data_IF_497402729903
#
_entry.id   IF_497402729903
#
_cell.length_a   1.000
_cell.length_b   1.000
_cell.length_c   1.000
_cell.angle_alpha   90.00
_cell.angle_beta   90.00
_cell.angle_gamma   90.00
#
_symmetry.space_group_name_H-M   'P 1'
#
loop_
_entity.id
_entity.type
_entity.pdbx_description
1 polymer ?
#
# COMPACT_ATOMS: atom_id res chain seq x y z
N UNK A 1 8.92 -4.33 -37.69
CA UNK A 1 7.68 -4.55 -38.52
C UNK A 1 6.71 -6.36 -38.38
N UNK A 2 7.64 -7.16 -38.36
CA UNK A 2 7.27 -8.07 -38.24
C UNK A 2 6.70 -8.41 -36.36
N UNK A 3 8.10 -8.12 -35.80
CA UNK A 3 7.81 -8.41 -33.92
C UNK A 3 6.56 -7.24 -33.59
N UNK A 4 6.95 -5.97 -34.25
CA UNK A 4 5.84 -5.57 -33.37
C UNK A 4 4.52 -5.49 -33.75
N UNK A 5 4.12 -6.71 -35.12
CA UNK A 5 3.10 -7.05 -35.18
C UNK A 5 2.88 -8.50 -34.09
N UNK A 6 3.42 -9.03 -33.71
CA UNK A 6 3.85 -10.26 -33.08
C UNK A 6 3.29 -9.57 -31.31
N UNK A 7 4.11 -8.52 -30.75
CA UNK A 7 3.82 -7.83 -29.86
C UNK A 7 2.60 -7.45 -29.58
N UNK A 8 1.80 -6.89 -30.53
CA UNK A 8 0.95 -6.02 -30.75
C UNK A 8 -0.37 -7.62 -31.05
N UNK A 9 0.05 -8.56 -31.33
CA UNK A 9 -1.20 -9.92 -31.17
C UNK A 9 -0.84 -10.32 -29.76
N UNK A 10 0.18 -10.21 -29.53
CA UNK A 10 0.21 -11.24 -27.67
C UNK A 10 -0.55 -9.94 -26.88
N UNK A 11 -0.34 -8.99 -27.00
CA UNK A 11 -0.87 -7.97 -26.20
C UNK A 11 -2.45 -7.98 -26.28
N UNK A 12 -3.07 -8.08 -27.44
CA UNK A 12 -4.37 -8.32 -28.01
C UNK A 12 -4.72 -9.68 -27.49
N UNK A 13 -4.24 -10.74 -27.40
CA UNK A 13 -4.86 -11.84 -25.93
C UNK A 13 -4.80 -11.88 -25.11
N UNK A 14 -3.40 -11.09 -24.21
CA UNK A 14 -3.67 -10.91 -22.95
C UNK A 14 -4.79 -10.30 -22.53
N UNK A 15 -4.86 -9.38 -23.06
CA UNK A 15 -6.18 -8.89 -22.91
C UNK A 15 -7.01 -9.47 -22.73
N UNK A 16 -8.00 -10.20 -23.45
CA UNK A 16 -9.09 -10.93 -24.28
C UNK A 16 -8.86 -12.05 -22.56
N UNK A 17 -7.95 -12.72 -22.22
CA UNK A 17 -7.46 -13.60 -21.00
C UNK A 17 -8.05 -12.78 -19.97
N UNK A 18 -7.58 -11.35 -19.88
CA UNK A 18 -7.75 -11.30 -18.58
C UNK A 18 -9.41 -10.44 -18.23
N UNK A 19 -10.15 -10.28 -19.62
CA UNK A 19 -11.40 -9.91 -19.79
C UNK A 19 -12.21 -11.09 -19.35
N UNK A 20 -11.99 -12.30 -19.67
CA UNK A 20 -13.01 -13.77 -19.93
C UNK A 20 -12.05 -13.84 -18.72
N UNK A 21 -11.33 -13.73 -17.89
CA UNK A 21 -10.79 -14.37 -16.78
C UNK A 21 -12.07 -13.13 -15.52
N UNK A 22 -12.06 -12.25 -15.86
CA UNK A 22 -12.64 -11.04 -14.74
C UNK A 22 -14.34 -11.15 -14.78
N UNK A 23 -14.93 -11.71 -16.31
CA UNK A 23 -16.30 -11.62 -16.55
C UNK A 23 -17.01 -12.45 -16.05
N UNK A 24 -16.85 -13.35 -14.75
CA UNK A 24 -18.11 -13.55 -14.15
C UNK A 24 -18.06 -13.06 -12.38
N UNK A 25 -17.24 -12.64 -12.03
CA UNK A 25 -17.24 -11.87 -11.30
C UNK A 25 -18.20 -10.44 -10.82
N UNK A 26 -18.98 -10.16 -9.90
CA UNK A 26 -20.04 -9.13 -9.83
C UNK A 26 -19.64 -8.31 -9.50
N UNK A 27 -18.75 -7.95 -8.97
CA UNK A 27 -18.23 -7.37 -8.28
C UNK A 27 -16.61 -6.66 -8.75
N UNK A 28 -16.29 -5.12 -8.91
CA UNK A 28 -15.37 -4.35 -9.24
C UNK A 28 -14.02 -4.59 -8.51
N UNK A 29 -14.64 -4.47 -7.07
CA UNK A 29 -13.33 -5.11 -6.00
C UNK A 29 -12.86 -6.56 -6.42
N UNK A 30 -13.52 -7.45 -6.78
CA UNK A 30 -13.27 -8.68 -7.04
C UNK A 30 -12.09 -8.93 -8.54
N UNK A 31 -12.79 -8.18 -9.27
CA UNK A 31 -12.32 -8.08 -10.75
C UNK A 31 -10.79 -7.35 -10.53
N UNK A 32 -10.73 -6.49 -9.83
CA UNK A 32 -9.59 -6.04 -9.77
C UNK A 32 -8.61 -6.53 -9.05
N UNK A 33 -9.09 -7.18 -7.78
CA UNK A 33 -7.76 -8.17 -6.92
C UNK A 33 -7.25 -9.29 -7.89
N UNK A 34 -7.95 -9.58 -8.67
CA UNK A 34 -8.08 -10.86 -9.89
C UNK A 34 -6.76 -10.68 -10.41
N UNK A 35 -7.10 -9.37 -11.50
CA UNK A 35 -6.05 -8.97 -12.46
C UNK A 35 -4.97 -8.52 -11.62
N UNK A 36 -4.89 -7.96 -10.86
CA UNK A 36 -3.27 -7.31 -10.01
C UNK A 36 -2.85 -9.09 -9.44
N UNK A 37 -3.44 -10.26 -8.88
CA UNK A 37 -2.81 -11.24 -9.06
C UNK A 37 -2.46 -11.66 -10.30
N UNK A 38 -3.00 -11.84 -11.29
CA UNK A 38 -2.45 -12.02 -12.93
C UNK A 38 -1.14 -11.19 -13.40
N UNK A 39 -0.85 -10.18 -12.35
CA UNK A 39 0.43 -9.08 -12.38
C UNK A 39 0.25 -7.91 -13.03
N UNK A 40 -1.16 -7.56 -13.27
CA UNK A 40 -1.32 -5.95 -14.03
C UNK A 40 -1.33 -4.93 -13.11
N UNK A 41 -0.65 -3.90 -13.70
CA UNK A 41 -0.33 -2.30 -12.89
C UNK A 41 -2.04 -1.91 -13.09
N UNK A 42 -1.77 -0.73 -12.17
CA UNK A 42 -2.72 -0.13 -11.68
C UNK A 42 -3.36 0.81 -13.34
N UNK A 43 -2.92 0.92 -13.98
CA UNK A 43 -2.92 1.68 -15.37
C UNK A 43 -3.48 0.16 -16.08
N UNK A 44 -2.95 -0.61 -16.47
CA UNK A 44 -3.35 -1.77 -17.16
C UNK A 44 -5.10 -1.85 -16.92
N UNK A 45 -4.84 -2.20 -15.50
CA UNK A 45 -6.49 -2.86 -14.78
C UNK A 45 -7.21 -1.75 -15.22
N UNK A 46 -6.97 -0.39 -14.82
CA UNK A 46 -7.86 0.79 -15.40
C UNK A 46 -8.26 0.62 -16.80
N UNK A 47 -7.63 0.50 -17.94
CA UNK A 47 -7.84 -0.14 -18.90
C UNK A 47 -8.72 -1.03 -19.55
N UNK A 48 -8.44 -1.82 -19.24
CA UNK A 48 -9.11 -3.09 -19.09
C UNK A 48 -10.14 -3.42 -18.40
N UNK A 49 -10.67 -2.71 -17.45
CA UNK A 49 -12.08 -2.31 -17.00
C UNK A 49 -13.01 -0.97 -17.18
N UNK A 50 -12.31 -0.16 -18.13
CA UNK A 50 -12.85 1.48 -18.14
C UNK A 50 -13.10 2.37 -16.88
N UNK A 51 -12.34 1.74 -16.43
CA UNK A 51 -12.53 2.34 -14.59
C UNK A 51 -11.41 3.34 -14.85
N UNK A 52 -11.33 4.06 -13.83
CA UNK A 52 -10.44 5.43 -13.39
C UNK A 52 -9.11 5.02 -12.74
N UNK A 53 -8.29 5.47 -12.81
CA UNK A 53 -7.19 4.80 -11.92
C UNK A 53 -6.88 5.17 -10.91
N UNK A 54 -7.58 5.78 -9.62
CA UNK A 54 -8.50 6.75 -8.98
C UNK A 54 -9.19 5.81 -7.83
N UNK A 55 -9.88 5.05 -8.43
CA UNK A 55 -11.35 3.66 -8.18
C UNK A 55 -10.09 2.68 -8.31
N UNK A 56 -9.27 1.97 -8.96
CA UNK A 56 -8.45 1.01 -8.62
C UNK A 56 -7.65 1.33 -7.28
N UNK A 57 -6.90 2.85 -7.33
CA UNK A 57 -6.02 2.81 -6.46
C UNK A 57 -6.93 3.04 -4.73
N UNK A 58 -8.07 3.12 -5.01
CA UNK A 58 -8.84 3.30 -3.73
C UNK A 58 -9.36 2.13 -3.68
N UNK A 59 -9.55 0.64 -3.92
CA UNK A 59 -9.76 -0.38 -3.87
C UNK A 59 -8.42 -1.19 -3.73
N UNK A 60 -7.29 -0.93 -3.95
CA UNK A 60 -6.25 -1.24 -3.31
C UNK A 60 -5.66 -1.09 -1.90
N UNK A 61 -6.33 0.27 -2.03
CA UNK A 61 -5.83 0.82 -0.52
C UNK A 61 -6.98 0.50 0.41
N UNK A 62 -8.34 0.23 0.45
CA UNK A 62 -9.54 -0.38 1.51
C UNK A 62 -8.95 -1.76 1.17
N UNK A 63 -8.96 -2.95 0.57
CA UNK A 63 -8.07 -4.13 0.71
C UNK A 63 -6.73 -4.28 1.22
N UNK A 64 -5.87 -3.82 1.22
CA UNK A 64 -4.67 -3.89 1.97
C UNK A 64 -4.85 -3.16 3.44
N UNK A 65 -5.76 -2.03 3.51
CA UNK A 65 -5.89 -1.21 4.50
C UNK A 65 -7.40 -1.75 4.99
N UNK A 66 -7.40 -2.90 5.42
CA UNK A 66 -8.95 -3.52 5.56
C UNK A 66 -9.19 -3.35 7.40
N UNK A 67 -8.29 -2.71 8.10
CA UNK A 67 -8.06 -2.05 9.48
C UNK A 67 -7.57 -1.09 9.88
N UNK A 68 -8.21 -0.36 10.98
CA UNK A 68 -7.67 0.85 11.61
C UNK A 68 -6.02 0.98 11.82
N UNK A 69 -6.00 -0.70 12.97
CA UNK A 69 -4.29 -0.14 12.79
C UNK A 69 -3.63 0.23 11.55
N UNK A 70 -3.85 -0.87 10.35
CA UNK A 70 -3.18 -0.79 9.02
C UNK A 70 -3.50 0.85 8.52
N UNK A 71 -4.30 1.53 8.63
CA UNK A 71 -4.48 2.87 8.22
C UNK A 71 -3.35 3.60 9.22
N UNK A 72 -4.04 3.14 10.58
CA UNK A 72 -2.77 4.09 11.17
C UNK A 72 -1.30 3.54 10.87
N UNK A 73 -0.90 2.54 10.81
CA UNK A 73 0.41 2.39 10.47
C UNK A 73 1.05 2.74 8.88
N UNK A 74 -0.07 2.70 7.76
CA UNK A 74 0.13 3.92 6.82
C UNK A 74 0.26 5.24 6.76
N UNK A 75 -0.59 5.64 8.04
CA UNK A 75 -0.08 7.30 7.82
C UNK A 75 0.86 7.59 8.93
N UNK A 76 1.38 6.95 9.96
CA UNK A 76 2.64 6.86 10.71
C UNK A 76 3.68 6.77 9.22
N UNK A 77 3.63 6.39 8.56
CA UNK A 77 4.80 6.20 8.12
C UNK A 77 5.00 7.44 6.89
N UNK A 78 4.11 8.06 6.93
CA UNK A 78 4.06 9.55 6.23
C UNK A 78 4.27 10.68 7.40
N UNK A 79 4.30 10.39 9.07
CA UNK A 79 5.33 10.92 10.31
C UNK A 79 6.68 11.22 10.01
N UNK A 80 7.26 10.08 9.08
CA UNK A 80 8.49 9.90 8.86
C UNK A 80 8.97 9.07 10.44
N UNK A 81 8.13 8.35 10.66
CA UNK A 81 8.84 7.78 12.19
C UNK A 81 8.90 6.35 11.69
N UNK A 82 9.97 5.72 12.61
CA UNK A 82 10.41 4.73 12.39
C UNK A 82 10.20 3.59 12.64
N UNK A 83 10.52 2.49 11.95
CA UNK A 83 9.63 1.10 12.07
C UNK A 83 9.48 0.59 13.51
N UNK A 84 10.41 0.70 14.59
CA UNK A 84 10.43 0.77 15.70
C UNK A 84 9.32 1.41 16.59
N UNK A 85 8.83 2.70 16.25
CA UNK A 85 8.24 3.73 16.61
C UNK A 85 6.55 3.71 16.28
N UNK A 86 6.93 2.88 15.26
CA UNK A 86 5.37 2.39 14.34
C UNK A 86 4.68 1.54 15.07
N UNK A 87 5.68 0.03 15.33
CA UNK A 87 5.25 -1.42 16.24
C UNK A 87 5.05 -0.76 17.63
N UNK A 88 5.65 0.10 18.53
CA UNK A 88 5.74 0.97 19.93
C UNK A 88 3.99 1.00 19.63
N UNK A 89 3.73 2.09 18.87
CA UNK A 89 2.71 2.89 18.90
C UNK A 89 1.49 2.16 18.91
N UNK A 90 1.51 0.75 17.66
CA UNK A 90 0.48 0.36 17.40
C UNK A 90 0.22 -1.09 17.99
N UNK A 91 0.93 -1.04 18.73
CA UNK A 91 0.92 -2.40 19.27
C UNK A 91 1.04 -3.70 18.20
N UNK A 92 1.99 -3.86 17.63
CA UNK A 92 2.09 -4.56 16.05
C UNK A 92 3.55 -5.47 15.64
N UNK A 93 3.84 -6.24 15.22
CA UNK A 93 5.27 -6.88 15.33
C UNK A 93 6.19 -6.31 14.17
N UNK A 94 7.52 -6.22 13.97
CA UNK A 94 8.00 -5.52 13.38
C UNK A 94 8.08 -6.68 11.12
N UNK A 95 7.58 -7.80 12.25
CA UNK A 95 7.35 -8.80 10.55
C UNK A 95 6.61 -8.15 10.21
N UNK A 96 5.06 -7.93 10.65
CA UNK A 96 4.11 -7.78 10.37
C UNK A 96 3.31 -6.33 9.80
N UNK A 97 4.30 -5.31 10.22
CA UNK A 97 4.75 -3.65 9.68
C UNK A 97 5.12 -4.12 8.20
N UNK A 98 6.05 -5.31 8.04
CA UNK A 98 7.29 -5.17 6.97
C UNK A 98 6.60 -5.98 5.88
N UNK A 99 5.42 -6.82 6.47
CA UNK A 99 4.66 -7.64 5.50
C UNK A 99 3.37 -6.23 4.92
N UNK A 100 3.18 -5.84 5.47
CA UNK A 100 2.17 -4.41 5.14
C UNK A 100 2.62 -3.57 3.92
N UNK A 101 4.08 -2.96 4.28
CA UNK A 101 4.68 -2.09 3.79
C UNK A 101 5.18 -2.96 2.35
N UNK A 102 5.44 -4.19 2.15
CA UNK A 102 6.01 -4.68 1.16
C UNK A 102 4.28 -5.20 0.05
N UNK A 103 3.81 -5.28 0.98
CA UNK A 103 2.36 -5.47 0.18
C UNK A 103 1.71 -4.01 -0.69
N UNK A 104 2.13 -3.15 0.27
CA UNK A 104 1.59 -1.92 -0.17
C UNK A 104 2.35 -1.06 -1.36
N UNK A 105 4.12 -1.79 -1.19
CA UNK A 105 5.02 -1.81 -2.12
C UNK A 105 4.68 -2.05 -3.56
N UNK A 106 3.95 -3.92 -3.62
CA UNK A 106 3.50 -4.33 -4.35
C UNK A 106 2.56 -4.14 -5.52
N UNK A 107 1.85 -3.43 -5.20
CA UNK A 107 0.63 -2.86 -4.94
C UNK A 107 0.87 -1.44 -5.87
N UNK A 108 1.80 -0.93 -5.73
CA UNK A 108 2.40 0.56 -5.85
C UNK A 108 1.52 1.59 -5.30
N UNK A 109 1.29 1.33 -3.60
CA UNK A 109 0.65 2.19 -3.05
C UNK A 109 1.90 3.15 -1.81
N UNK A 110 2.82 2.36 -2.13
CA UNK A 110 4.31 3.11 -1.46
C UNK A 110 5.51 2.78 -2.23
N UNK A 111 6.49 3.90 -2.20
CA UNK A 111 7.48 3.96 -3.19
C UNK A 111 8.88 2.83 -1.89
N UNK A 112 9.34 2.00 -2.08
CA UNK A 112 10.75 1.77 -1.43
C UNK A 112 12.06 2.80 -2.00
N UNK A 113 12.76 3.69 -0.72
CA UNK A 113 13.88 4.19 -0.88
C UNK A 113 14.93 3.83 -0.10
N UNK A 114 15.25 2.88 -0.35
CA UNK A 114 16.59 2.35 0.55
C UNK A 114 15.51 1.37 1.51
N UNK A 115 16.02 1.28 2.66
CA UNK A 115 15.39 0.89 3.95
C UNK A 115 14.16 1.68 3.94
N UNK A 116 13.19 2.84 3.55
CA UNK A 116 12.63 3.72 4.17
C UNK A 116 11.01 3.24 3.12
N UNK A 117 9.87 3.30 3.75
CA UNK A 117 9.06 2.82 2.87
C UNK A 117 8.24 4.40 2.67
N UNK A 118 7.93 4.53 1.34
CA UNK A 118 7.04 6.21 1.64
C UNK A 118 5.48 6.11 0.70
N UNK A 119 4.34 5.84 1.75
CA UNK A 119 2.96 6.10 1.18
C UNK A 119 2.79 7.41 -0.36
N UNK A 120 2.03 6.91 -1.16
CA UNK A 120 2.33 7.37 -2.51
C UNK A 120 0.96 8.36 -2.64
N UNK A 121 -0.32 8.03 -1.43
CA UNK A 121 -1.50 8.46 -1.69
C UNK A 121 -2.21 8.53 -0.12
N UNK A 122 -2.80 9.66 -0.20
CA UNK A 122 -3.53 10.43 0.88
C UNK A 122 -4.84 10.04 1.25
N UNK A 123 -5.27 8.89 2.13
CA UNK A 123 -6.04 8.20 2.70
C UNK A 123 -7.49 8.88 2.59
N UNK A 124 -7.35 10.27 3.31
CA UNK A 124 -8.23 11.05 3.43
C UNK A 124 -8.83 11.69 1.63
N UNK A 125 -8.05 11.82 0.59
CA UNK A 125 -8.85 12.04 -1.09
C UNK A 125 -8.96 10.86 -1.62
N UNK A 126 -8.98 9.38 -0.68
CA UNK A 126 -10.03 8.69 -0.93
C UNK A 126 -10.99 8.18 -0.20
N UNK A 127 -11.04 9.10 0.67
CA UNK A 127 -12.48 9.00 1.65
C UNK A 127 -12.37 7.30 2.52
N UNK A 128 -11.14 7.11 3.02
CA UNK A 128 -10.51 5.59 3.67
C UNK A 128 -10.90 6.02 5.68
N UNK A 129 -10.92 7.27 5.49
CA UNK A 129 -10.68 8.06 6.69
C UNK A 129 -11.14 9.31 6.74
N UNK A 130 -11.75 9.80 8.17
CA UNK A 130 -12.12 11.66 8.43
C UNK A 130 -11.31 12.47 8.06
N UNK A 131 -11.85 13.33 7.36
CA UNK A 131 -11.04 14.46 7.67
C UNK A 131 -10.52 14.87 8.47
N UNK A 132 -9.24 14.72 8.66
CA UNK A 132 -8.57 15.80 9.72
C UNK A 132 -8.06 14.59 11.08
N UNK A 133 -8.59 13.36 10.17
CA UNK A 133 -8.00 11.84 11.15
C UNK A 133 -6.10 12.25 11.52
N UNK A 134 -5.53 12.38 12.95
CA UNK A 134 -4.14 11.95 12.75
C UNK A 134 -3.88 10.83 13.10
N UNK A 135 -2.92 10.49 12.19
CA UNK A 135 -1.96 9.19 13.28
C UNK A 135 -1.83 9.25 14.43
N UNK A 136 -2.03 7.95 15.44
CA UNK A 136 -1.80 8.47 16.71
C UNK A 136 -0.40 8.39 17.31
N UNK A 137 -0.20 9.66 17.48
CA UNK A 137 1.25 10.07 17.97
C UNK A 137 1.88 8.90 19.38
N UNK A 138 2.67 7.99 18.80
CA UNK A 138 3.89 7.54 19.55
C UNK A 138 3.60 7.84 21.22
N UNK A 139 3.28 7.46 22.40
CA UNK A 139 3.59 8.21 23.45
C UNK A 139 4.96 7.75 23.82
N UNK A 140 5.71 9.19 23.99
CA UNK A 140 7.08 9.26 24.31
C UNK A 140 6.89 9.00 25.97
N UNK A 141 7.11 7.80 26.02
CA UNK A 141 8.03 7.29 27.22
C UNK A 141 9.59 8.22 27.98
N UNK A 142 9.19 9.45 28.67
CA UNK A 142 10.41 9.66 29.29
C UNK A 142 10.89 8.44 30.09
N UNK A 143 11.76 8.34 29.43
CA UNK A 143 13.03 7.53 30.36
C UNK A 143 14.72 7.12 29.33
N UNK A 144 15.45 7.54 29.24
CA UNK A 144 17.14 7.24 28.77
C UNK A 144 17.18 8.29 29.65
N UNK A 145 17.42 8.94 30.58
CA UNK A 145 18.43 9.88 31.51
C UNK A 145 19.47 8.15 31.55
N UNK A 146 20.56 8.40 30.72
CA UNK A 146 21.66 8.27 31.39
C UNK A 146 22.38 8.66 32.55
N UNK A 147 22.65 8.00 33.48
CA UNK A 147 23.45 8.17 34.52
C UNK A 147 24.95 8.25 33.97
N UNK A 148 25.24 9.46 33.83
CA UNK A 148 26.65 9.48 33.76
C UNK A 148 26.86 9.50 34.76
N UNK A 149 27.49 8.25 35.79
CA UNK A 149 28.12 8.46 37.53
C UNK A 149 29.31 9.26 36.71
N UNK A 150 29.80 10.38 37.45
CA UNK A 150 30.94 10.96 37.62
C UNK A 150 31.83 9.85 38.86
N UNK A 151 32.28 9.01 38.55
CA UNK A 151 33.14 8.39 39.30
C UNK A 151 34.47 9.56 39.21
N UNK A 152 34.92 10.27 40.19
CA UNK A 152 35.99 11.30 40.26
C UNK A 152 36.93 9.85 41.72
N UNK A 153 37.76 9.27 41.46
CA UNK A 153 38.76 9.40 42.20
C UNK A 153 40.00 8.44 41.33
#
# INVERSE_FOLDING_TARGET
>A
MAEELVERRLNQIVRILALNATKDDEKDKDKVLKLTKMGFNTEEIAEFLGMGTNEIIKIHLADVLDSEKKKQAYLLTTAQKTQSQICKALKISPPTLSELWQECARRGLMSKEGKRYKPLFDLQKYKLIAKGSRPIEPQEDDNDQEKEGTENN
#
